data_IF_090582570656
#
_entry.id   IF_090582570656
#
_cell.length_a   1.000
_cell.length_b   1.000
_cell.length_c   1.000
_cell.angle_alpha   90.00
_cell.angle_beta   90.00
_cell.angle_gamma   90.00
#
_symmetry.space_group_name_H-M   'P 1'
#
loop_
_entity.id
_entity.type
_entity.pdbx_description
1 polymer ?
#
# COMPACT_ATOMS: atom_id res chain seq x y z
N UNK A 1 10.91 15.84 -13.78
CA UNK A 1 9.82 16.08 -13.41
C UNK A 1 9.24 16.08 -12.06
N UNK A 2 9.21 16.83 -11.38
CA UNK A 2 9.08 16.78 -10.04
C UNK A 2 7.94 15.28 -9.46
N UNK A 3 8.38 14.65 -8.44
CA UNK A 3 8.12 13.49 -7.95
C UNK A 3 6.43 13.67 -7.69
N UNK A 4 6.07 15.13 -7.32
CA UNK A 4 5.00 15.52 -6.48
C UNK A 4 4.01 15.51 -7.84
N UNK A 5 4.14 15.85 -8.96
CA UNK A 5 3.50 15.97 -9.99
C UNK A 5 3.41 14.44 -10.47
N UNK A 6 3.94 13.81 -10.74
CA UNK A 6 4.24 12.75 -10.91
C UNK A 6 2.86 11.39 -10.00
N UNK A 7 3.16 11.60 -8.86
CA UNK A 7 2.03 11.17 -7.68
C UNK A 7 0.62 11.53 -7.85
N UNK A 8 0.53 13.22 -8.23
CA UNK A 8 -0.65 13.81 -8.36
C UNK A 8 -1.43 12.90 -9.74
N UNK A 9 -0.72 12.76 -10.91
CA UNK A 9 -0.92 12.05 -11.98
C UNK A 9 -1.55 10.58 -11.84
N UNK A 10 -0.89 9.93 -11.58
CA UNK A 10 -1.08 8.40 -11.01
C UNK A 10 -1.82 8.79 -10.06
N UNK A 11 -2.54 9.08 -8.91
CA UNK A 11 -3.23 9.26 -8.61
C UNK A 11 -4.86 9.71 -9.40
N UNK A 12 -4.62 10.76 -9.95
CA UNK A 12 -6.09 11.15 -10.74
C UNK A 12 -6.88 9.77 -11.58
N UNK A 13 -5.34 9.41 -12.26
CA UNK A 13 -5.60 7.91 -12.96
C UNK A 13 -6.22 6.84 -12.55
N UNK A 14 -5.53 6.53 -11.03
CA UNK A 14 -6.18 5.28 -10.36
C UNK A 14 -7.39 5.61 -10.41
N UNK A 15 -7.87 6.50 -9.87
CA UNK A 15 -9.46 7.61 -9.34
C UNK A 15 -10.35 7.33 -10.39
N UNK A 16 -9.72 7.74 -11.88
CA UNK A 16 -10.65 7.48 -13.21
C UNK A 16 -10.83 6.38 -13.34
N UNK A 17 -10.05 5.25 -13.06
CA UNK A 17 -9.69 4.22 -13.34
C UNK A 17 -10.87 3.18 -12.33
N UNK A 18 -11.03 3.70 -11.15
CA UNK A 18 -12.26 3.09 -10.28
C UNK A 18 -11.31 2.37 -8.82
N UNK A 19 -9.79 2.73 -8.81
CA UNK A 19 -9.48 2.54 -7.54
C UNK A 19 -9.50 3.70 -6.50
N UNK A 20 -9.05 2.95 -5.13
CA UNK A 20 -8.77 3.56 -4.33
C UNK A 20 -7.21 3.63 -3.97
N UNK A 21 -7.12 5.11 -3.62
CA UNK A 21 -5.18 5.51 -3.49
C UNK A 21 -5.18 5.54 -2.62
N UNK A 22 -3.67 5.12 -1.93
CA UNK A 22 -2.95 5.67 -0.83
C UNK A 22 -1.55 6.26 -1.00
N UNK A 23 -1.17 7.57 -0.15
CA UNK A 23 0.12 7.47 -0.13
C UNK A 23 1.12 6.69 0.59
N UNK A 24 2.19 6.36 0.10
CA UNK A 24 3.26 6.31 1.35
C UNK A 24 2.79 5.17 2.23
N UNK A 25 2.23 3.96 1.36
CA UNK A 25 1.22 2.95 1.95
C UNK A 25 2.93 2.25 2.45
N UNK A 26 2.32 1.48 3.93
CA UNK A 26 3.15 0.54 4.29
C UNK A 26 1.46 -0.82 4.75
N UNK A 27 2.24 -2.25 4.83
CA UNK A 27 1.23 -3.07 5.06
C UNK A 27 0.64 -2.48 6.85
N UNK A 28 -0.58 -2.64 6.97
CA UNK A 28 -1.41 -1.96 8.22
C UNK A 28 -0.86 -3.10 9.23
N UNK A 29 -0.84 -4.35 9.60
CA UNK A 29 -0.27 -5.36 9.99
C UNK A 29 1.41 -5.14 10.91
N UNK A 30 2.00 -4.29 9.69
CA UNK A 30 2.99 -3.74 10.35
C UNK A 30 3.31 -2.60 10.73
N UNK A 31 2.39 -1.70 10.75
CA UNK A 31 2.52 -0.43 11.58
C UNK A 31 2.46 -0.58 13.09
N UNK A 32 3.98 0.29 13.52
CA UNK A 32 4.20 0.10 15.32
C UNK A 32 5.06 -1.58 15.45
N UNK A 33 5.56 -2.35 14.66
CA UNK A 33 6.52 -3.36 14.31
C UNK A 33 7.98 -2.35 14.51
N UNK A 34 8.66 -2.38 15.27
CA UNK A 34 9.65 -2.12 15.38
C UNK A 34 11.13 -2.28 13.86
N UNK A 35 11.14 -1.43 13.45
CA UNK A 35 12.10 -1.76 12.23
C UNK A 35 13.38 -2.33 12.22
N UNK A 36 13.83 -2.49 13.46
CA UNK A 36 14.92 -3.47 13.67
C UNK A 36 15.14 -4.85 13.78
N UNK A 37 13.77 -5.09 13.88
CA UNK A 37 13.32 -6.87 14.12
C UNK A 37 12.78 -7.00 12.61
N UNK A 38 11.98 -6.46 11.53
CA UNK A 38 11.26 -7.11 10.37
C UNK A 38 11.72 -5.62 9.75
N UNK A 39 11.76 -5.97 8.53
CA UNK A 39 11.79 -4.65 6.68
C UNK A 39 10.11 -4.87 6.87
N UNK A 40 10.33 -3.18 6.71
CA UNK A 40 8.70 -2.83 6.38
C UNK A 40 8.86 -1.87 5.26
N UNK A 41 7.99 -2.44 4.09
CA UNK A 41 7.93 -2.20 2.80
C UNK A 41 7.30 -0.75 2.86
N UNK A 42 7.86 0.41 2.21
CA UNK A 42 7.69 1.82 2.09
C UNK A 42 6.83 1.70 0.29
N UNK A 43 6.19 1.86 -0.32
CA UNK A 43 5.49 2.34 -1.49
C UNK A 43 4.95 3.86 -1.42
N UNK A 44 5.55 4.40 -2.51
CA UNK A 44 5.17 6.05 -2.54
C UNK A 44 3.19 6.05 -2.71
N UNK A 45 2.87 4.96 -3.61
CA UNK A 45 1.90 5.14 -4.14
C UNK A 45 1.28 4.01 -4.41
N UNK A 46 -0.16 3.67 -3.52
CA UNK A 46 -0.85 2.10 -3.85
C UNK A 46 -2.47 2.77 -5.07
N UNK A 47 -2.57 1.82 -5.78
CA UNK A 47 -4.25 1.79 -5.81
C UNK A 47 -4.45 0.17 -5.84
N UNK A 48 -5.51 0.20 -4.95
CA UNK A 48 -6.52 -0.76 -3.85
C UNK A 48 -7.32 -1.05 -4.24
N UNK A 49 -8.47 -2.04 -3.87
CA UNK A 49 -9.61 -2.01 -3.59
C UNK A 49 -9.52 -2.27 -2.48
N UNK A 50 -11.36 -1.82 -1.90
CA UNK A 50 -10.76 -2.14 -0.52
C UNK A 50 -11.56 -3.21 0.13
N UNK A 51 -11.14 -4.31 0.80
CA UNK A 51 -11.89 -5.66 1.19
C UNK A 51 -13.40 -5.67 2.16
N UNK A 52 -14.29 -6.35 1.34
CA UNK A 52 -15.59 -6.53 1.96
C UNK A 52 -15.30 -6.71 3.84
N UNK A 53 -16.12 -6.11 3.91
CA UNK A 53 -16.07 -5.99 5.51
C UNK A 53 -16.03 -7.33 6.01
N UNK A 54 -17.02 -8.51 5.20
CA UNK A 54 -17.64 -9.49 5.97
C UNK A 54 -16.11 -10.24 5.88
N UNK A 55 -15.48 -9.97 4.86
CA UNK A 55 -14.06 -10.94 4.28
C UNK A 55 -13.31 -10.41 5.61
N UNK A 56 -12.96 -9.17 5.98
CA UNK A 56 -12.39 -8.26 6.69
C UNK A 56 -12.39 -9.60 8.30
N UNK A 57 -13.88 -9.45 9.10
CA UNK A 57 -13.97 -9.80 10.05
C UNK A 57 -13.68 -11.43 9.86
N UNK A 58 -14.21 -12.06 9.13
CA UNK A 58 -13.49 -13.30 9.06
C UNK A 58 -11.62 -13.35 9.22
N UNK A 59 -11.10 -12.71 8.49
CA UNK A 59 -9.65 -12.72 8.58
C UNK A 59 -9.20 -12.16 9.71
N UNK A 60 -9.68 -11.35 10.49
CA UNK A 60 -9.50 -11.26 11.70
C UNK A 60 -9.97 -11.94 13.36
N UNK A 61 -10.25 -13.16 12.59
CA UNK A 61 -10.54 -14.46 13.92
C UNK A 61 -9.64 -14.64 13.79
N UNK A 62 -8.25 -14.47 12.69
CA UNK A 62 -7.25 -15.71 12.74
C UNK A 62 -5.67 -14.85 13.00
N UNK A 63 -5.82 -13.76 13.33
CA UNK A 63 -4.71 -12.50 13.89
C UNK A 63 -3.88 -13.13 14.51
N UNK A 64 -4.33 -13.64 15.71
CA UNK A 64 -3.12 -14.11 16.95
C UNK A 64 -2.84 -15.67 16.64
N UNK A 65 -3.45 -16.47 15.59
CA UNK A 65 -3.13 -17.45 15.10
C UNK A 65 -1.65 -17.71 14.36
N UNK A 66 -0.92 -16.84 14.04
CA UNK A 66 0.30 -17.09 12.98
C UNK A 66 -0.04 -17.54 11.79
N UNK A 67 -1.22 -17.82 11.15
CA UNK A 67 -1.83 -17.99 9.67
C UNK A 67 -1.92 -16.83 9.29
N UNK A 68 -1.90 -15.42 9.33
CA UNK A 68 -1.73 -14.37 8.43
C UNK A 68 -1.15 -13.99 7.79
N UNK A 69 0.02 -13.76 6.89
CA UNK A 69 0.65 -13.22 6.76
C UNK A 69 0.95 -11.24 6.96
N UNK A 70 2.11 -11.33 8.00
CA UNK A 70 2.21 -10.04 8.27
C UNK A 70 2.53 -9.00 7.03
N UNK A 71 2.84 -9.25 5.91
CA UNK A 71 3.10 -8.38 5.03
C UNK A 71 2.24 -7.86 3.49
N UNK A 72 0.89 -8.42 4.28
CA UNK A 72 -0.01 -8.01 3.60
C UNK A 72 -1.28 -7.13 4.24
N UNK A 73 -1.76 -6.28 3.68
CA UNK A 73 -2.92 -5.74 4.18
C UNK A 73 -4.06 -6.94 3.81
N UNK A 74 -4.89 -6.48 5.20
CA UNK A 74 -5.70 -7.64 5.07
C UNK A 74 -6.96 -6.34 4.63
N UNK A 75 -7.48 -5.14 4.95
CA UNK A 75 -8.32 -4.50 4.42
C UNK A 75 -8.19 -3.87 3.13
N UNK A 76 -7.13 -4.26 2.61
CA UNK A 76 -6.66 -3.48 1.05
C UNK A 76 -6.02 -4.96 0.04
N UNK A 77 -7.01 -4.77 -0.94
CA UNK A 77 -6.30 -5.44 -2.07
C UNK A 77 -5.62 -4.59 -2.94
N UNK A 78 -4.07 -4.71 -2.67
CA UNK A 78 -3.25 -3.93 -3.45
C UNK A 78 -3.09 -4.42 -4.58
N UNK A 79 -3.71 -3.93 -6.04
CA UNK A 79 -3.49 -4.23 -7.12
C UNK A 79 -1.99 -3.58 -8.01
N UNK A 80 -1.69 -2.54 -7.52
CA UNK A 80 -0.34 -1.80 -8.47
C UNK A 80 0.07 -0.89 -7.34
N UNK A 81 1.57 -1.29 -6.90
CA UNK A 81 2.11 -0.52 -6.21
C UNK A 81 3.39 0.21 -6.96
N UNK A 82 3.34 1.62 -6.37
CA UNK A 82 4.35 2.58 -7.70
C UNK A 82 5.39 3.56 -6.70
N UNK A 83 6.54 2.82 -7.24
CA UNK A 83 7.98 3.52 -6.06
C UNK A 83 8.43 4.45 -7.62
N UNK A 84 8.67 6.10 -7.01
CA UNK A 84 8.97 6.90 -7.67
C UNK A 84 10.39 7.65 -7.70
N UNK A 85 10.66 7.53 -8.57
CA UNK A 85 12.44 7.74 -8.59
C UNK A 85 12.62 8.87 -9.56
N UNK A 86 12.76 9.81 -9.08
CA UNK A 86 13.34 11.17 -9.73
C UNK A 86 14.62 11.13 -10.06
N UNK A 87 15.11 10.45 -10.84
CA UNK A 87 16.55 10.69 -11.51
C UNK A 87 16.23 11.75 -12.62
N UNK A 88 16.87 12.94 -11.59
CA UNK A 88 17.61 13.80 -12.99
C UNK A 88 18.72 13.58 -13.89
N UNK A 89 18.59 13.65 -14.26
CA UNK A 89 19.33 13.29 -16.23
C UNK A 89 20.13 14.41 -16.03
N UNK A 90 21.30 14.38 -15.56
CA UNK A 90 22.48 15.37 -16.39
C UNK A 90 22.50 15.99 -17.61
N UNK A 91 21.45 16.38 -18.27
CA UNK A 91 21.58 17.06 -19.08
C UNK A 91 22.84 18.22 -19.73
#
# INVERSE_FOLDING_TARGET
>A
MDKQIALRKLERIGEFLGFKVEREWSPESLRGVSKQLRYIPRIDLIWYKPMPEPFINFLLKFINQGVLDPYRDYKKEVIIGFEIEATDRPT
#
